data_IF_184318177634
#
_entry.id   IF_184318177634
#
_cell.length_a   1.000
_cell.length_b   1.000
_cell.length_c   1.000
_cell.angle_alpha   90.00
_cell.angle_beta   90.00
_cell.angle_gamma   90.00
#
_symmetry.space_group_name_H-M   'P 1'
#
loop_
_entity.id
_entity.type
_entity.pdbx_description
1 polymer ?
#
# COMPACT_ATOMS: atom_id res chain seq x y z
N UNK A 1 5.80 -12.02 -9.93
CA UNK A 1 6.92 -10.42 -10.27
C UNK A 1 6.50 -8.84 -9.56
N UNK A 2 4.88 -8.78 -10.63
CA UNK A 2 4.30 -7.90 -10.06
C UNK A 2 3.98 -7.80 -8.31
N UNK A 3 3.33 -8.41 -7.94
CA UNK A 3 2.71 -8.73 -6.31
C UNK A 3 3.96 -8.10 -5.40
N UNK A 4 5.07 -8.93 -6.02
CA UNK A 4 6.35 -8.32 -4.52
C UNK A 4 6.78 -6.66 -5.04
N UNK A 5 6.76 -6.51 -6.21
CA UNK A 5 6.88 -4.81 -6.43
C UNK A 5 5.48 -4.27 -5.86
N UNK A 6 4.24 -4.27 -6.10
CA UNK A 6 3.53 -3.60 -5.18
C UNK A 6 3.63 -3.91 -3.45
N UNK A 7 4.01 -4.62 -3.42
CA UNK A 7 4.10 -4.61 -1.12
C UNK A 7 5.49 -4.00 -1.16
N UNK A 8 6.58 -4.00 -1.76
CA UNK A 8 7.77 -3.16 -1.69
C UNK A 8 7.55 -2.04 -1.86
N UNK A 9 6.71 -1.34 -3.04
CA UNK A 9 6.16 0.14 -3.09
C UNK A 9 5.39 0.09 -2.10
N UNK A 10 4.16 -0.16 -1.25
CA UNK A 10 3.28 -0.15 -0.80
C UNK A 10 3.88 -0.13 0.71
N UNK A 11 5.07 -1.13 1.08
CA UNK A 11 5.77 -0.42 2.32
C UNK A 11 6.42 0.44 2.61
N UNK A 12 7.02 0.86 1.46
CA UNK A 12 7.67 2.24 1.18
C UNK A 12 7.07 3.74 2.00
N UNK A 13 6.00 3.63 0.60
CA UNK A 13 5.04 4.52 0.88
C UNK A 13 4.37 4.46 2.40
N UNK A 14 4.27 3.67 2.99
CA UNK A 14 3.31 3.23 4.37
C UNK A 14 4.63 3.81 5.03
N UNK A 15 5.44 3.19 5.21
CA UNK A 15 6.87 3.63 6.38
C UNK A 15 6.79 5.06 5.92
N UNK A 16 7.47 5.44 4.36
CA UNK A 16 7.50 6.94 4.35
C UNK A 16 6.85 7.80 4.62
N UNK A 17 5.44 7.39 4.09
CA UNK A 17 3.96 8.65 4.79
C UNK A 17 3.92 8.62 6.07
N UNK A 18 4.21 7.69 6.82
CA UNK A 18 4.23 7.86 8.46
C UNK A 18 5.04 8.51 9.17
N UNK A 19 6.36 8.34 8.58
CA UNK A 19 7.67 9.40 9.22
C UNK A 19 7.45 10.67 8.66
N UNK A 20 7.22 10.94 7.50
CA UNK A 20 6.30 11.97 6.76
C UNK A 20 5.51 12.73 7.31
N UNK A 21 4.29 12.25 7.91
CA UNK A 21 2.89 12.54 8.78
C UNK A 21 3.28 13.22 10.21
N UNK A 22 4.44 12.38 10.84
CA UNK A 22 5.15 12.58 11.85
C UNK A 22 6.22 14.25 11.97
N UNK A 23 6.50 14.25 10.80
CA UNK A 23 7.63 15.66 11.15
C UNK A 23 6.77 16.66 10.47
N UNK A 24 5.55 16.19 9.73
CA UNK A 24 4.52 17.62 9.22
C UNK A 24 3.77 18.06 10.46
N UNK A 25 3.22 16.96 11.29
CA UNK A 25 2.49 17.67 12.56
C UNK A 25 1.07 17.70 12.38
N UNK A 26 0.38 19.15 12.70
CA UNK A 26 -1.04 19.44 12.57
C UNK A 26 -1.22 20.53 11.73
N UNK A 27 -0.69 20.21 10.40
CA UNK A 27 -0.31 21.31 9.18
C UNK A 27 -0.74 20.20 7.56
N UNK A 28 -2.07 21.62 6.73
CA UNK A 28 -2.06 21.19 6.00
C UNK A 28 -1.15 20.18 4.60
N UNK A 29 -0.05 20.06 5.01
CA UNK A 29 1.33 18.96 4.60
C UNK A 29 0.79 17.74 4.70
N UNK A 30 0.07 17.28 6.18
CA UNK A 30 -0.41 16.18 6.80
C UNK A 30 -0.92 15.11 5.91
N UNK A 31 -2.05 15.91 5.11
CA UNK A 31 -3.16 15.41 4.87
C UNK A 31 -2.35 14.66 3.57
N UNK A 32 -1.58 15.15 2.46
CA UNK A 32 -0.44 14.77 1.23
C UNK A 32 0.01 13.58 2.26
N UNK A 33 0.71 13.34 3.13
CA UNK A 33 0.96 12.43 3.89
C UNK A 33 0.33 11.10 4.83
N UNK A 34 -0.86 11.88 4.59
CA UNK A 34 -1.85 10.73 5.21
C UNK A 34 -2.29 9.71 3.47
N UNK A 35 -2.37 10.57 2.62
CA UNK A 35 -2.71 10.45 1.04
C UNK A 35 -1.60 9.35 0.80
N UNK A 36 -0.65 9.39 0.69
CA UNK A 36 0.54 8.34 0.60
C UNK A 36 0.55 7.28 1.00
N UNK A 37 0.51 7.21 2.47
CA UNK A 37 -0.10 6.17 3.18
C UNK A 37 -1.62 5.40 3.06
N UNK A 38 -2.47 6.03 2.55
CA UNK A 38 -3.64 5.44 1.77
C UNK A 38 -2.89 4.71 0.83
N UNK A 39 -2.46 5.52 -0.17
CA UNK A 39 -1.95 4.52 -1.50
C UNK A 39 -0.98 3.61 -1.55
N UNK A 40 -0.06 3.40 -0.19
CA UNK A 40 0.62 2.65 0.32
C UNK A 40 -0.09 1.23 0.84
N UNK A 41 -0.91 1.47 1.95
CA UNK A 41 -1.88 0.36 2.30
C UNK A 41 -2.48 -0.45 1.16
N UNK A 42 -3.29 0.31 0.04
CA UNK A 42 -4.10 -0.05 -0.84
C UNK A 42 -3.32 -0.84 -1.77
N UNK A 43 -1.72 -0.49 -2.32
CA UNK A 43 -0.81 -1.07 -3.16
C UNK A 43 -0.16 -2.57 -1.83
N UNK A 44 -0.28 -2.24 -0.89
CA UNK A 44 0.06 -3.57 0.16
C UNK A 44 -1.41 -4.89 -0.12
N UNK A 45 -2.47 -4.18 -0.18
CA UNK A 45 -3.70 -5.40 0.07
C UNK A 45 -3.68 -5.70 -1.24
N UNK A 46 -3.49 -5.08 -2.88
CA UNK A 46 -3.82 -5.63 -3.96
C UNK A 46 -2.28 -6.71 -3.99
N UNK A 47 -1.17 -6.60 -3.62
CA UNK A 47 -0.62 -7.46 -3.72
C UNK A 47 -0.94 -8.47 -2.43
N UNK A 48 -1.93 -8.77 -1.81
CA UNK A 48 -2.36 -9.55 -1.02
C UNK A 48 -3.06 -10.14 -1.93
N UNK A 49 -4.25 -9.76 -2.29
CA UNK A 49 -4.62 -10.27 -3.43
C UNK A 49 -4.61 -10.84 -4.62
N UNK A 50 -3.64 -10.47 -5.32
CA UNK A 50 -2.78 -11.38 -6.35
C UNK A 50 -2.14 -12.55 -5.52
N UNK A 51 -1.52 -12.58 -4.59
CA UNK A 51 -0.77 -13.70 -3.80
C UNK A 51 -1.95 -14.72 -4.06
N UNK A 52 -2.98 -14.19 -3.26
CA UNK A 52 -4.37 -15.13 -2.69
C UNK A 52 -4.58 -15.75 -4.04
N UNK A 53 -5.20 -15.17 -5.24
CA UNK A 53 -5.34 -15.79 -6.75
C UNK A 53 -4.77 -16.84 -7.34
N UNK A 54 -3.17 -16.52 -6.91
CA UNK A 54 -2.06 -17.38 -7.73
C UNK A 54 -2.51 -18.93 -6.75
N UNK A 55 -2.26 -18.67 -5.05
CA UNK A 55 -2.98 -19.80 -4.20
C UNK A 55 -3.87 -20.78 -4.97
N UNK A 56 -5.19 -19.90 -4.51
CA UNK A 56 -6.44 -20.04 -5.38
C UNK A 56 -7.00 -19.29 -5.94
N UNK A 57 -7.42 -19.88 -7.72
CA UNK A 57 -8.07 -18.86 -8.79
C UNK A 57 -9.04 -18.84 -8.20
N UNK A 58 -9.60 -17.52 -8.27
CA UNK A 58 -10.98 -17.06 -8.33
C UNK A 58 -11.30 -17.23 -10.21
N UNK A 59 -10.97 -17.26 -10.89
CA UNK A 59 -11.20 -17.46 -12.55
C UNK A 59 -11.62 -19.09 -12.58
N UNK A 60 -11.23 -20.27 -11.32
CA UNK A 60 -12.25 -21.25 -11.15
C UNK A 60 -13.04 -21.22 -10.50
N UNK A 61 -13.03 -20.22 -9.84
CA UNK A 61 -14.99 -20.69 -8.87
C UNK A 61 -15.76 -19.64 -9.20
N UNK A 62 -15.68 -18.60 -10.26
CA UNK A 62 -16.69 -18.12 -11.02
C UNK A 62 -17.08 -19.30 -12.60
#
# INVERSE_FOLDING_TARGET
MVAIVLFVLGLAGLIGGFFWAAAAGHSVVAILAALVIGVGGSLITTAWAMIADKISPTSKKL
#
